data_IF_765285242766
#
_entry.id   IF_765285242766
#
_cell.length_a   1.000
_cell.length_b   1.000
_cell.length_c   1.000
_cell.angle_alpha   90.00
_cell.angle_beta   90.00
_cell.angle_gamma   90.00
#
_symmetry.space_group_name_H-M   'P 1'
#
loop_
_entity.id
_entity.type
_entity.pdbx_description
1 polymer ?
#
# COMPACT_ATOMS: atom_id res chain seq x y z
N UNK A 1 -30.05 62.04 -32.27
CA UNK A 1 -28.41 61.61 -31.61
C UNK A 1 -28.89 60.22 -31.42
N UNK A 2 -27.62 59.29 -31.94
CA UNK A 2 -27.75 58.01 -32.12
C UNK A 2 -26.63 57.36 -31.69
N UNK A 3 -26.82 56.72 -30.08
CA UNK A 3 -25.44 55.82 -29.88
C UNK A 3 -25.24 54.73 -30.50
N UNK A 4 -24.01 54.60 -30.74
CA UNK A 4 -24.32 53.46 -31.37
C UNK A 4 -22.84 52.20 -30.24
N UNK A 5 -23.98 51.35 -29.76
CA UNK A 5 -23.55 50.05 -29.18
C UNK A 5 -22.48 49.91 -29.39
N UNK A 6 -21.60 49.76 -29.07
CA UNK A 6 -20.13 48.96 -29.43
C UNK A 6 -19.78 47.63 -28.44
N UNK A 7 -20.83 46.48 -29.37
CA UNK A 7 -20.75 45.07 -28.83
C UNK A 7 -19.49 44.47 -29.16
N UNK A 8 -18.48 44.57 -29.04
CA UNK A 8 -17.55 43.60 -29.24
C UNK A 8 -16.88 42.71 -27.79
N UNK A 9 -16.99 42.96 -26.86
CA UNK A 9 -16.93 42.41 -25.66
C UNK A 9 -17.04 40.90 -25.69
N UNK A 10 -18.03 39.94 -26.41
CA UNK A 10 -17.96 38.66 -26.73
C UNK A 10 -16.67 37.72 -26.92
N UNK A 11 -16.45 38.42 -27.90
CA UNK A 11 -15.25 37.49 -28.52
C UNK A 11 -13.50 37.39 -27.80
N UNK A 12 -13.65 38.56 -26.69
CA UNK A 12 -12.02 38.67 -26.35
C UNK A 12 -12.65 37.22 -24.48
N UNK A 13 -13.64 37.39 -24.63
CA UNK A 13 -13.93 36.83 -23.21
C UNK A 13 -14.19 35.59 -23.20
N UNK A 14 -14.48 34.99 -24.64
CA UNK A 14 -14.10 33.65 -24.88
C UNK A 14 -12.94 33.04 -24.78
N UNK A 15 -11.95 33.38 -25.74
CA UNK A 15 -10.38 33.45 -25.59
C UNK A 15 -9.36 33.33 -24.18
N UNK A 16 -10.05 33.97 -23.45
CA UNK A 16 -9.44 34.14 -22.16
C UNK A 16 -9.92 33.41 -21.13
N UNK A 17 -11.38 32.84 -21.02
CA UNK A 17 -11.75 31.54 -20.47
C UNK A 17 -11.04 30.71 -20.67
N UNK A 18 -10.96 29.96 -21.92
CA UNK A 18 -9.98 29.10 -22.86
C UNK A 18 -8.63 29.14 -22.42
N UNK A 19 -8.29 30.52 -22.27
CA UNK A 19 -6.45 30.12 -22.18
C UNK A 19 -6.88 30.00 -20.38
N UNK A 20 -7.64 30.57 -19.52
CA UNK A 20 -7.69 30.32 -18.04
C UNK A 20 -8.15 28.92 -17.74
N UNK A 21 -9.06 28.29 -18.64
CA UNK A 21 -9.35 26.69 -18.20
C UNK A 21 -7.81 25.89 -18.71
N UNK A 22 -7.16 26.29 -19.93
CA UNK A 22 -5.93 25.30 -20.22
C UNK A 22 -5.12 25.61 -19.51
N UNK A 23 -4.47 26.75 -18.46
CA UNK A 23 -3.64 26.55 -17.50
C UNK A 23 -4.02 25.66 -16.49
N UNK A 24 -5.22 25.85 -16.12
CA UNK A 24 -5.76 24.74 -15.13
C UNK A 24 -5.33 23.28 -15.20
N UNK A 25 -5.63 23.09 -16.60
CA UNK A 25 -4.70 21.37 -17.18
C UNK A 25 -3.76 21.13 -16.81
N UNK A 26 -3.13 22.41 -16.36
CA UNK A 26 -1.45 22.23 -16.24
C UNK A 26 -0.96 22.29 -15.55
N UNK A 27 -1.73 22.30 -14.54
CA UNK A 27 -1.52 22.45 -13.14
C UNK A 27 -1.55 21.03 -12.72
N UNK A 28 -0.24 20.22 -13.18
CA UNK A 28 -0.05 18.57 -12.44
C UNK A 28 0.12 19.19 -10.89
N UNK A 29 -0.88 18.35 -9.97
CA UNK A 29 -0.62 18.17 -8.60
C UNK A 29 0.32 17.37 -8.90
N UNK A 30 1.54 17.64 -8.67
CA UNK A 30 2.21 16.96 -8.31
C UNK A 30 2.10 16.77 -6.24
N UNK A 31 0.97 15.91 -6.10
CA UNK A 31 1.13 15.55 -4.92
C UNK A 31 2.12 13.88 -4.84
N UNK A 32 3.70 15.05 -4.52
CA UNK A 32 4.57 13.51 -3.74
C UNK A 32 4.11 13.27 -2.83
N UNK A 33 3.52 12.01 -2.86
CA UNK A 33 3.06 11.23 -1.69
C UNK A 33 4.72 10.70 -1.46
N UNK A 34 5.57 11.58 -0.56
CA UNK A 34 6.77 11.12 0.00
C UNK A 34 5.96 9.47 0.81
N UNK A 35 5.84 8.54 -0.25
CA UNK A 35 5.91 7.19 0.58
C UNK A 35 7.40 6.88 0.84
N UNK A 36 7.68 6.80 2.61
CA UNK A 36 9.08 6.46 2.99
C UNK A 36 8.50 5.18 2.44
N UNK A 37 8.99 3.81 1.60
CA UNK A 37 8.86 2.62 1.48
C UNK A 37 10.15 2.23 2.09
N UNK A 38 9.55 1.63 3.70
CA UNK A 38 10.74 1.15 4.26
C UNK A 38 11.09 0.33 3.45
N UNK A 39 12.58 -0.18 3.67
CA UNK A 39 13.28 -1.22 3.14
C UNK A 39 13.09 -2.63 3.65
N UNK A 40 12.74 -2.96 4.86
CA UNK A 40 12.37 -3.98 5.55
C UNK A 40 11.81 -4.10 6.60
N UNK A 41 10.73 -5.26 7.08
CA UNK A 41 9.85 -5.83 7.14
C UNK A 41 10.16 -6.69 8.44
N UNK A 42 9.50 -6.43 9.52
CA UNK A 42 9.63 -7.76 10.84
C UNK A 42 8.33 -8.30 10.89
N UNK A 43 8.56 -9.50 11.01
CA UNK A 43 7.31 -10.57 11.00
C UNK A 43 7.26 -11.23 12.64
N UNK A 44 6.33 -11.76 13.27
CA UNK A 44 6.64 -13.06 13.65
C UNK A 44 5.62 -13.79 13.12
N UNK A 45 5.79 -15.14 13.17
CA UNK A 45 5.55 -16.53 12.64
C UNK A 45 5.32 -17.50 13.80
N UNK A 46 4.03 -17.44 14.29
CA UNK A 46 3.78 -19.25 15.39
C UNK A 46 3.61 -19.96 14.83
N UNK A 47 4.28 -20.82 14.74
CA UNK A 47 3.93 -22.61 14.37
C UNK A 47 3.26 -23.23 15.92
N UNK A 48 1.73 -23.19 15.42
CA UNK A 48 0.74 -23.56 16.73
C UNK A 48 0.65 -25.09 16.65
N UNK A 49 1.68 -25.94 16.10
CA UNK A 49 1.76 -27.43 16.11
C UNK A 49 2.76 -27.41 17.70
N UNK A 50 3.74 -26.73 17.13
CA UNK A 50 5.24 -26.62 19.01
C UNK A 50 4.79 -25.56 19.39
N UNK A 51 3.97 -24.46 19.20
CA UNK A 51 4.00 -23.04 20.12
C UNK A 51 5.23 -22.18 19.88
N UNK A 52 5.97 -22.36 18.71
CA UNK A 52 7.08 -21.91 18.50
C UNK A 52 7.12 -20.46 17.79
N UNK A 53 7.32 -19.77 18.33
CA UNK A 53 7.42 -18.09 17.74
C UNK A 53 8.99 -17.78 17.02
N UNK A 54 8.71 -17.46 15.78
CA UNK A 54 10.52 -17.08 15.34
C UNK A 54 10.04 -15.67 14.74
N UNK A 55 10.52 -14.83 15.01
CA UNK A 55 10.89 -13.70 14.47
C UNK A 55 11.78 -13.69 13.15
N UNK A 56 11.03 -12.91 12.09
CA UNK A 56 11.89 -13.13 10.22
C UNK A 56 12.03 -11.84 9.84
N UNK A 57 13.28 -11.25 9.74
CA UNK A 57 12.97 -9.96 9.10
C UNK A 57 13.43 -10.14 7.46
N UNK A 58 12.43 -9.33 6.72
CA UNK A 58 12.16 -9.44 5.35
C UNK A 58 12.88 -8.46 4.22
N UNK A 59 13.58 -8.37 3.51
CA UNK A 59 13.35 -7.44 2.54
C UNK A 59 11.96 -7.49 1.81
N UNK A 60 11.76 -5.88 1.39
CA UNK A 60 10.42 -5.71 1.00
C UNK A 60 10.78 -6.23 -0.82
N UNK A 61 10.08 -6.97 -0.97
CA UNK A 61 9.76 -7.16 -2.63
C UNK A 61 10.31 -8.35 -2.92
N UNK A 62 11.37 -8.93 -1.65
CA UNK A 62 11.42 -9.86 -2.44
C UNK A 62 11.06 -11.50 -1.20
N UNK A 63 11.20 -12.74 -1.72
CA UNK A 63 10.60 -13.87 -1.65
C UNK A 63 11.47 -14.34 -0.08
N UNK A 64 10.85 -14.84 0.55
CA UNK A 64 10.99 -15.23 1.92
C UNK A 64 10.41 -16.90 2.14
N UNK A 65 11.67 -18.13 2.29
CA UNK A 65 11.03 -19.11 2.32
C UNK A 65 11.28 -19.62 3.89
N UNK A 66 9.92 -19.82 4.59
CA UNK A 66 9.77 -20.45 5.71
C UNK A 66 9.45 -21.55 6.18
N UNK A 67 9.88 -22.82 6.19
CA UNK A 67 9.19 -24.47 6.22
C UNK A 67 8.66 -24.43 4.64
N UNK A 68 7.41 -24.57 5.00
CA UNK A 68 6.64 -24.65 3.85
C UNK A 68 5.87 -23.51 3.35
N UNK A 69 5.98 -21.98 3.46
CA UNK A 69 5.87 -21.32 3.14
C UNK A 69 6.43 -20.31 2.74
N UNK A 70 6.02 -19.67 1.38
CA UNK A 70 6.08 -18.64 0.53
C UNK A 70 5.93 -16.98 1.04
N UNK A 71 6.65 -16.43 1.97
CA UNK A 71 6.19 -15.02 2.09
C UNK A 71 7.03 -13.83 1.57
N UNK A 72 5.91 -12.96 1.05
CA UNK A 72 6.86 -11.66 0.36
C UNK A 72 5.68 -10.78 0.84
N UNK A 73 6.45 -9.76 1.24
CA UNK A 73 5.66 -7.81 1.52
C UNK A 73 6.42 -7.50 0.38
N UNK A 74 5.29 -6.60 -0.35
CA UNK A 74 5.33 -6.18 -1.41
C UNK A 74 5.22 -4.81 -0.78
N UNK A 75 4.86 -4.25 0.02
CA UNK A 75 4.66 -2.75 0.34
C UNK A 75 5.09 -2.89 2.44
N UNK A 76 5.60 -2.18 2.61
CA UNK A 76 5.69 -1.99 4.49
C UNK A 76 5.77 -0.32 4.42
N UNK A 77 4.96 0.23 5.63
CA UNK A 77 4.67 1.59 5.80
C UNK A 77 4.30 1.77 7.13
N UNK A 78 4.76 2.84 7.88
CA UNK A 78 4.25 3.43 9.29
C UNK A 78 3.49 4.48 9.01
N UNK A 79 2.23 4.76 9.72
CA UNK A 79 1.70 6.16 9.75
C UNK A 79 2.87 7.36 10.21
N UNK A 80 2.09 8.26 9.56
CA UNK A 80 3.66 9.36 9.83
C UNK A 80 2.42 10.14 11.03
N UNK A 81 1.45 10.46 11.46
CA UNK A 81 0.98 11.31 11.72
C UNK A 81 -0.03 11.23 13.22
N UNK A 82 0.32 9.86 14.20
CA UNK A 82 -0.11 9.48 15.28
C UNK A 82 1.15 9.82 16.06
N UNK A 83 1.08 9.33 17.69
CA UNK A 83 2.00 9.44 18.24
C UNK A 83 2.27 8.26 18.93
N UNK A 84 1.31 7.21 18.08
CA UNK A 84 1.49 5.83 18.19
C UNK A 84 1.36 4.92 16.73
N UNK A 85 2.19 5.54 15.91
CA UNK A 85 1.82 5.11 14.21
C UNK A 85 1.71 3.61 14.22
N UNK A 86 0.54 3.65 13.65
CA UNK A 86 -0.30 2.21 12.66
C UNK A 86 0.86 1.56 11.76
N UNK A 87 1.35 0.87 11.90
CA UNK A 87 2.53 -0.32 10.78
C UNK A 87 1.48 -1.36 9.95
N UNK A 88 1.54 -0.86 8.50
CA UNK A 88 0.99 -1.20 7.56
C UNK A 88 1.65 -2.20 7.12
N UNK A 89 1.69 -3.31 5.81
CA UNK A 89 2.12 -3.95 4.99
C UNK A 89 0.86 -4.95 4.06
N UNK A 90 1.24 -4.78 2.94
CA UNK A 90 0.64 -5.36 2.32
C UNK A 90 1.79 -7.02 2.09
N UNK A 91 1.18 -7.86 2.32
CA UNK A 91 1.67 -9.59 2.47
C UNK A 91 0.80 -10.48 1.66
N UNK A 92 1.80 -11.22 0.58
CA UNK A 92 1.65 -12.35 -0.13
C UNK A 92 2.12 -13.51 0.40
N UNK A 93 1.38 -14.87 0.84
CA UNK A 93 1.67 -15.80 1.29
C UNK A 93 1.37 -17.07 0.52
N UNK A 94 2.47 -17.63 0.16
CA UNK A 94 1.80 -19.35 -0.83
C UNK A 94 2.18 -20.46 0.17
N UNK A 95 1.30 -21.30 0.12
CA UNK A 95 1.21 -22.43 1.20
C UNK A 95 1.68 -23.88 -0.01
N UNK A 96 3.66 -24.10 0.24
CA UNK A 96 4.13 -25.08 -0.77
C UNK A 96 3.69 -26.10 -0.72
N UNK A 97 3.29 -26.99 0.82
CA UNK A 97 2.53 -27.80 0.66
C UNK A 97 1.16 -28.72 -0.25
N UNK A 98 0.52 -27.47 -0.95
CA UNK A 98 -0.18 -27.43 -1.24
C UNK A 98 0.00 -28.35 -3.16
N UNK A 99 -0.40 -29.52 -2.98
CA UNK A 99 -0.45 -30.37 -4.38
C UNK A 99 -0.89 -29.99 -5.87
N UNK A 100 -2.04 -28.71 -5.74
CA UNK A 100 -2.53 -28.12 -6.50
C UNK A 100 -0.86 -27.44 -7.44
N UNK A 101 -1.03 -27.96 -8.66
CA UNK A 101 0.36 -27.11 -9.41
C UNK A 101 -0.02 -25.26 -9.66
N UNK A 102 -0.82 -25.23 -9.45
CA UNK A 102 -1.62 -23.54 -9.04
C UNK A 102 -0.89 -23.18 -7.91
N UNK A 103 -0.11 -21.74 -8.39
CA UNK A 103 0.50 -20.88 -7.13
C UNK A 103 -0.75 -19.95 -5.96
N UNK A 104 -1.51 -20.93 -5.35
CA UNK A 104 -3.07 -20.52 -5.03
C UNK A 104 -1.97 -19.39 -3.82
N UNK A 105 -2.35 -18.30 -3.03
CA UNK A 105 -2.21 -17.58 -2.42
C UNK A 105 -2.95 -17.80 -0.93
N UNK A 106 -2.84 -18.55 -0.07
CA UNK A 106 -3.33 -18.83 1.31
C UNK A 106 -3.65 -17.22 2.11
N UNK A 107 -2.77 -16.03 1.50
CA UNK A 107 -3.19 -14.66 2.23
C UNK A 107 -2.60 -13.81 0.91
N UNK A 108 -3.21 -12.74 0.35
CA UNK A 108 -2.99 -11.76 -0.26
C UNK A 108 -3.68 -10.08 -0.01
N UNK A 109 -3.37 -9.80 1.05
CA UNK A 109 -4.10 -8.67 1.58
C UNK A 109 -2.90 -7.27 2.56
N UNK A 110 -3.71 -6.32 2.87
CA UNK A 110 -3.12 -5.85 3.82
C UNK A 110 -3.19 -6.48 5.14
N UNK A 111 -2.45 -6.20 5.98
CA UNK A 111 -2.14 -6.59 7.56
C UNK A 111 -1.95 -5.69 8.09
N UNK A 112 -2.11 -5.34 8.90
CA UNK A 112 -2.51 -3.99 10.51
C UNK A 112 -1.50 -5.49 11.58
N UNK A 113 -0.30 -3.95 12.57
CA UNK A 113 0.05 -4.17 13.37
C UNK A 113 -0.65 -4.73 14.46
N UNK A 114 -1.06 -2.94 14.70
CA UNK A 114 -2.18 -2.43 16.06
C UNK A 114 -3.48 -4.04 15.62
N UNK A 115 -3.75 -4.26 15.07
CA UNK A 115 -5.02 -4.99 14.80
C UNK A 115 -4.72 -5.75 13.80
N UNK A 116 -4.20 -6.92 14.06
CA UNK A 116 -4.06 -7.79 12.59
C UNK A 116 -5.46 -9.22 12.29
N UNK A 117 -6.26 -8.98 13.43
CA UNK A 117 -7.99 -9.70 13.44
C UNK A 117 -8.53 -8.80 12.23
N UNK A 118 -8.79 -7.56 11.74
CA UNK A 118 -9.27 -6.37 10.51
C UNK A 118 -9.17 -7.50 9.36
N UNK A 119 -7.54 -8.36 9.17
CA UNK A 119 -7.79 -8.91 8.08
C UNK A 119 -6.57 -9.95 8.78
N UNK A 120 -6.91 -11.13 9.16
CA UNK A 120 -6.52 -12.49 9.82
C UNK A 120 -6.27 -13.78 8.64
N UNK A 121 -4.21 -13.87 9.20
CA UNK A 121 -4.04 -14.93 8.23
C UNK A 121 -4.62 -16.61 8.92
N UNK A 122 -5.20 -16.78 7.91
CA UNK A 122 -6.00 -18.10 8.64
C UNK A 122 -4.77 -18.96 7.91
N UNK A 123 -4.06 -20.08 8.55
CA UNK A 123 -3.56 -21.36 8.25
C UNK A 123 -3.93 -22.16 9.33
N UNK A 124 -4.01 -23.16 9.13
CA UNK A 124 -3.98 -24.47 9.45
C UNK A 124 -2.81 -25.02 10.92
N UNK A 125 -1.36 -24.39 10.46
CA UNK A 125 -0.23 -25.17 11.17
C UNK A 125 0.16 -23.19 11.78
N UNK A 126 0.23 -22.37 11.07
CA UNK A 126 1.30 -21.29 11.18
C UNK A 126 -0.09 -19.80 11.50
N UNK A 127 0.38 -19.05 12.41
CA UNK A 127 0.41 -17.73 12.20
C UNK A 127 1.16 -16.48 12.13
N UNK A 128 1.08 -15.44 11.08
CA UNK A 128 1.60 -14.30 10.97
C UNK A 128 1.31 -12.87 11.48
N UNK A 129 2.01 -12.22 11.88
CA UNK A 129 1.64 -11.11 12.44
C UNK A 129 3.22 -9.97 12.18
N UNK A 130 2.58 -9.23 11.67
CA UNK A 130 3.57 -7.49 11.01
C UNK A 130 3.50 -6.86 12.64
N UNK A 131 4.88 -6.94 12.65
CA UNK A 131 5.56 -6.16 13.81
C UNK A 131 6.18 -4.13 13.49
N UNK A 132 6.54 -4.33 12.69
CA UNK A 132 7.44 -3.19 11.70
C UNK A 132 7.94 -3.03 10.92
N UNK A 133 7.74 -1.69 10.27
CA UNK A 133 8.47 -1.72 8.95
C UNK A 133 9.61 -0.75 9.47
N UNK A 134 10.95 -1.16 8.73
CA UNK A 134 12.06 0.14 8.73
C UNK A 134 13.53 0.08 7.70
N UNK A 135 13.67 1.06 7.84
CA UNK A 135 14.83 1.63 7.02
C UNK A 135 16.33 1.03 7.15
#
# INVERSE_FOLDING_TARGET
MQLKKNTNLGKVSFALIFILLFQIIFLKANSETNIYSESFAEILVLDKVSSKTTKLKLTIGEELFFQNLNINILKCQNSKFDDDPEVTAFMQVIDLKNKDKDKVFVFNDWTFASSPSIRPFDHPVYDIWLKKCYS
#
